data_IF_693246859918
#
_entry.id   IF_693246859918
#
_cell.length_a   1.000
_cell.length_b   1.000
_cell.length_c   1.000
_cell.angle_alpha   90.00
_cell.angle_beta   90.00
_cell.angle_gamma   90.00
#
_symmetry.space_group_name_H-M   'P 1'
#
loop_
_entity.id
_entity.type
_entity.pdbx_description
1 polymer ?
#
# COMPACT_ATOMS: atom_id res chain seq x y z
N UNK A 1 -14.86 28.64 45.23
CA UNK A 1 -15.08 27.41 43.90
C UNK A 1 -14.63 27.11 43.44
N UNK A 2 -12.92 26.96 43.61
CA UNK A 2 -12.07 26.92 42.96
C UNK A 2 -11.29 25.05 42.81
N UNK A 3 -11.42 24.99 43.97
CA UNK A 3 -10.61 23.43 44.31
C UNK A 3 -11.00 21.64 43.87
N UNK A 4 -12.59 22.24 43.75
CA UNK A 4 -13.30 21.32 43.29
C UNK A 4 -13.02 20.63 41.97
N UNK A 5 -13.09 22.08 40.94
CA UNK A 5 -12.54 21.61 39.37
C UNK A 5 -11.45 21.34 39.09
N UNK A 6 -10.55 22.15 39.83
CA UNK A 6 -8.77 21.58 39.65
C UNK A 6 -8.88 19.85 39.55
N UNK A 7 -9.59 19.26 40.88
CA UNK A 7 -9.50 17.84 41.13
C UNK A 7 -10.83 17.41 39.79
N UNK A 8 -11.33 17.69 39.44
CA UNK A 8 -12.41 17.94 37.79
C UNK A 8 -11.03 17.26 36.45
N UNK A 9 -10.61 18.05 36.66
CA UNK A 9 -9.43 18.82 35.81
C UNK A 9 -8.40 17.70 36.14
N UNK A 10 -7.59 17.41 36.53
CA UNK A 10 -6.50 16.24 37.12
C UNK A 10 -7.17 14.63 36.92
N UNK A 11 -8.70 15.01 37.09
CA UNK A 11 -9.43 13.00 36.79
C UNK A 11 -9.80 13.24 35.34
N UNK A 12 -9.83 14.03 35.06
CA UNK A 12 -9.90 14.02 33.61
C UNK A 12 -8.52 14.13 32.47
N UNK A 13 -7.68 14.77 32.86
CA UNK A 13 -6.14 14.61 32.35
C UNK A 13 -5.94 13.25 32.65
N UNK A 14 -6.18 12.49 34.04
CA UNK A 14 -5.12 11.47 34.55
C UNK A 14 -6.29 10.07 33.25
N UNK A 15 -7.92 10.50 32.98
CA UNK A 15 -8.19 9.45 32.07
C UNK A 15 -8.08 9.48 30.78
N UNK A 16 -7.62 11.13 30.54
CA UNK A 16 -7.13 11.45 28.59
C UNK A 16 -6.08 10.41 28.54
N UNK A 17 -4.50 10.31 29.89
CA UNK A 17 -3.66 9.86 29.79
C UNK A 17 -3.99 8.07 29.71
N UNK A 18 -4.44 7.93 30.50
CA UNK A 18 -4.11 6.55 30.37
C UNK A 18 -5.24 5.86 28.94
N UNK A 19 -6.41 6.56 28.69
CA UNK A 19 -6.99 6.56 27.24
C UNK A 19 -5.45 6.61 26.05
N UNK A 20 -4.75 7.66 25.87
CA UNK A 20 -3.58 7.78 25.46
C UNK A 20 -2.70 6.73 25.24
N UNK A 21 -2.14 6.49 26.54
CA UNK A 21 -1.39 5.11 26.53
C UNK A 21 -1.83 3.24 25.66
N UNK A 22 -3.08 3.05 26.22
CA UNK A 22 -3.77 2.24 25.73
C UNK A 22 -3.69 2.23 23.69
N UNK A 23 -4.34 3.66 23.48
CA UNK A 23 -4.15 3.63 22.22
C UNK A 23 -2.53 3.68 21.67
N UNK A 24 -1.28 4.11 22.36
CA UNK A 24 0.01 3.97 22.02
C UNK A 24 0.34 2.49 21.91
N UNK A 25 -0.22 1.30 23.23
CA UNK A 25 0.07 0.58 23.33
C UNK A 25 -0.36 -0.47 22.28
N UNK A 26 -1.65 -0.50 21.79
CA UNK A 26 -2.72 -1.01 20.85
C UNK A 26 -1.62 -0.83 19.59
N UNK A 27 -1.56 0.50 18.88
CA UNK A 27 -0.60 0.99 17.90
C UNK A 27 0.70 0.22 18.01
N UNK A 28 1.41 0.03 18.82
CA UNK A 28 2.82 -0.55 19.46
C UNK A 28 2.64 -1.97 18.93
N UNK A 29 1.58 -2.68 19.44
CA UNK A 29 1.42 -4.07 19.45
C UNK A 29 1.11 -4.09 18.32
N UNK A 30 0.37 -3.84 17.23
CA UNK A 30 0.07 -3.69 16.13
C UNK A 30 1.59 -4.00 15.09
N UNK A 31 2.21 -2.51 15.21
CA UNK A 31 3.86 -3.04 14.41
C UNK A 31 4.35 -3.79 14.87
N UNK A 32 4.55 -4.32 16.16
CA UNK A 32 5.40 -5.08 16.65
C UNK A 32 4.74 -6.73 16.07
N UNK A 33 3.40 -6.92 15.67
CA UNK A 33 2.77 -8.10 14.41
C UNK A 33 3.02 -8.13 13.37
N UNK A 34 3.92 -6.86 12.89
CA UNK A 34 4.03 -7.00 11.21
C UNK A 34 5.46 -6.31 11.70
N UNK A 35 6.45 -7.04 12.62
CA UNK A 35 8.12 -6.72 12.36
C UNK A 35 8.48 -7.53 11.38
N UNK A 36 8.04 -8.59 11.42
CA UNK A 36 8.53 -9.61 10.07
C UNK A 36 8.21 -9.78 8.72
N UNK A 37 7.56 -8.42 8.67
CA UNK A 37 6.82 -8.21 6.77
C UNK A 37 8.41 -7.29 6.68
N UNK A 38 8.91 -8.16 5.49
CA UNK A 38 10.26 -7.67 4.88
C UNK A 38 10.22 -6.23 4.55
N UNK A 39 11.39 -5.52 4.57
CA UNK A 39 11.30 -4.02 3.62
C UNK A 39 11.16 -4.15 1.71
N UNK A 40 10.22 -3.16 1.37
CA UNK A 40 10.26 -3.81 -0.49
C UNK A 40 11.18 -3.14 -0.85
N UNK A 41 11.91 -3.70 -1.81
CA UNK A 41 12.97 -3.07 -2.81
C UNK A 41 12.77 -1.90 -3.13
N UNK A 42 14.00 -1.06 -3.39
CA UNK A 42 14.12 -0.02 -4.02
C UNK A 42 14.18 -0.34 -5.32
N UNK A 43 13.81 1.30 -6.18
CA UNK A 43 13.59 1.14 -7.37
C UNK A 43 14.98 0.85 -8.10
N UNK A 44 15.58 -0.34 -9.00
CA UNK A 44 16.73 -0.29 -9.51
C UNK A 44 17.05 0.92 -10.60
N UNK A 45 18.33 1.56 -10.43
CA UNK A 45 18.68 2.39 -11.11
C UNK A 45 18.51 1.95 -12.72
N UNK A 46 18.61 1.22 -13.29
CA UNK A 46 18.59 0.82 -14.77
C UNK A 46 16.91 1.00 -15.27
N UNK A 47 15.95 1.00 -13.97
CA UNK A 47 14.31 0.93 -14.59
C UNK A 47 14.55 2.37 -14.55
N UNK A 48 15.28 3.85 -14.05
CA UNK A 48 14.65 4.46 -14.43
C UNK A 48 14.72 5.33 -16.00
N UNK A 49 15.60 4.91 -16.58
CA UNK A 49 16.78 5.33 -17.65
C UNK A 49 15.62 4.36 -18.47
N UNK A 50 14.82 3.45 -18.34
CA UNK A 50 14.17 2.53 -19.38
C UNK A 50 13.08 2.92 -19.90
N UNK A 51 12.66 3.16 -20.99
CA UNK A 51 10.94 2.81 -20.95
C UNK A 51 10.13 1.77 -20.89
N UNK A 52 9.21 2.27 -19.59
CA UNK A 52 8.59 1.19 -19.51
C UNK A 52 7.20 1.07 -20.45
N UNK A 53 7.10 -0.75 -20.45
CA UNK A 53 6.05 -0.89 -21.57
C UNK A 53 4.37 -0.22 -21.02
N UNK A 54 4.14 0.15 -20.03
CA UNK A 54 3.16 0.46 -19.47
C UNK A 54 2.99 1.86 -18.37
N UNK A 55 2.68 2.82 -18.22
CA UNK A 55 2.59 3.51 -17.01
C UNK A 55 1.18 4.44 -17.36
N UNK A 56 1.04 4.66 -15.58
CA UNK A 56 -0.01 5.44 -15.17
C UNK A 56 -0.09 6.38 -13.84
N UNK A 57 0.01 7.57 -14.09
CA UNK A 57 -0.14 8.43 -13.17
C UNK A 57 -1.29 8.21 -12.19
N UNK A 58 -1.65 8.76 -10.80
CA UNK A 58 -2.87 8.26 -9.83
C UNK A 58 -2.44 8.41 -8.90
N UNK A 59 -3.26 7.42 -7.81
CA UNK A 59 -3.27 7.62 -6.21
C UNK A 59 -2.97 6.43 -5.77
N UNK A 60 -1.81 5.83 -5.17
CA UNK A 60 -1.57 4.71 -4.51
C UNK A 60 -2.11 4.71 -3.36
N UNK A 61 -3.00 3.71 -2.84
CA UNK A 61 -4.06 3.73 -1.91
C UNK A 61 -3.34 3.42 -0.65
N UNK A 62 -2.73 2.33 -0.57
CA UNK A 62 -1.26 1.52 0.02
C UNK A 62 -1.95 0.21 -0.04
N UNK A 63 -0.48 -0.33 0.93
CA UNK A 63 -0.50 -1.77 1.19
C UNK A 63 -1.21 -2.46 2.19
N UNK A 64 -1.81 -3.43 1.65
CA UNK A 64 -2.86 -4.36 2.58
C UNK A 64 -2.37 -5.99 2.89
N UNK A 65 -2.64 -6.63 3.97
CA UNK A 65 -2.18 -8.35 3.87
C UNK A 65 -3.33 -8.82 2.76
N UNK A 66 -2.79 -10.05 2.07
CA UNK A 66 -3.34 -10.38 0.97
C UNK A 66 -4.93 -10.66 1.17
N UNK A 67 -5.79 -10.81 0.62
CA UNK A 67 -7.38 -11.28 1.22
C UNK A 67 -8.06 -10.38 2.40
N UNK A 68 -7.35 -9.72 3.65
CA UNK A 68 -7.44 -8.93 4.42
C UNK A 68 -7.28 -7.28 4.09
N UNK A 69 -8.23 -6.75 3.71
CA UNK A 69 -8.42 -5.63 3.20
C UNK A 69 -8.65 -4.38 4.21
N UNK A 70 -9.14 -5.24 4.83
CA UNK A 70 -8.90 -3.90 6.25
C UNK A 70 -7.54 -3.84 7.29
N UNK A 71 -6.35 -4.56 6.85
CA UNK A 71 -5.37 -5.04 7.61
C UNK A 71 -4.06 -4.06 6.78
N UNK A 72 -4.39 -3.43 6.84
CA UNK A 72 -2.77 -2.00 6.81
C UNK A 72 -2.07 -2.41 6.74
N UNK A 73 -0.60 -2.45 6.17
CA UNK A 73 0.76 -2.58 6.36
C UNK A 73 1.32 -1.29 7.07
N UNK A 74 1.55 -1.57 8.52
CA UNK A 74 1.96 -0.20 9.17
C UNK A 74 3.17 0.04 9.14
N UNK A 75 4.16 -1.32 8.21
CA UNK A 75 5.57 -0.72 8.33
C UNK A 75 6.12 -0.36 7.14
N UNK A 76 7.28 0.27 6.85
CA UNK A 76 7.81 0.47 5.49
C UNK A 76 6.89 1.28 4.89
N UNK A 77 6.59 2.48 5.58
CA UNK A 77 5.43 3.35 4.93
C UNK A 77 4.14 2.78 3.57
N UNK A 78 4.06 1.57 3.86
CA UNK A 78 3.29 0.70 2.94
C UNK A 78 1.96 0.77 3.23
N UNK A 79 1.20 1.14 4.20
CA UNK A 79 0.07 1.86 4.32
C UNK A 79 -0.66 3.03 3.97
N UNK A 80 0.66 3.63 3.79
CA UNK A 80 0.19 5.36 3.56
C UNK A 80 -0.22 5.85 1.87
N UNK A 81 -1.24 6.36 1.92
CA UNK A 81 -1.87 6.83 0.85
C UNK A 81 -1.24 7.84 0.02
N UNK A 82 -0.82 8.39 -0.86
CA UNK A 82 -0.16 8.82 -1.82
C UNK A 82 -0.38 9.01 -2.88
N UNK A 83 -0.04 10.30 -4.00
CA UNK A 83 -0.40 10.30 -5.30
C UNK A 83 1.22 9.55 -5.58
N UNK A 84 0.96 9.28 -6.69
CA UNK A 84 2.32 8.58 -7.26
C UNK A 84 2.04 8.09 -8.96
N UNK A 85 3.58 7.47 -9.47
CA UNK A 85 3.21 7.04 -10.95
C UNK A 85 3.22 5.26 -10.61
N UNK A 86 2.95 4.76 -11.52
CA UNK A 86 2.91 2.84 -11.61
C UNK A 86 3.64 3.02 -12.93
N UNK A 87 4.79 1.91 -13.14
CA UNK A 87 5.34 1.49 -14.46
C UNK A 87 5.71 0.36 -14.40
N UNK A 88 4.91 -0.68 -15.89
CA UNK A 88 5.78 -1.70 -15.61
C UNK A 88 6.36 -2.23 -16.85
N UNK A 89 7.52 -2.45 -16.42
CA UNK A 89 8.75 -2.83 -16.62
C UNK A 89 8.73 -4.48 -16.91
N UNK A 90 9.62 -5.48 -18.01
CA UNK A 90 9.65 -6.98 -17.98
C UNK A 90 10.23 -7.26 -16.91
N UNK A 91 11.07 -6.46 -16.25
CA UNK A 91 11.92 -7.09 -14.70
C UNK A 91 10.70 -6.82 -13.32
N UNK A 92 9.75 -6.40 -13.99
CA UNK A 92 8.65 -6.13 -12.64
C UNK A 92 7.92 -4.57 -12.91
N UNK A 93 7.32 -3.87 -11.59
CA UNK A 93 6.54 -3.56 -11.39
C UNK A 93 7.29 -2.16 -10.29
N UNK A 94 7.50 -1.09 -11.03
CA UNK A 94 7.80 0.39 -10.18
C UNK A 94 6.93 1.55 -10.02
N UNK A 95 7.05 1.44 -8.62
CA UNK A 95 5.70 2.01 -8.05
C UNK A 95 6.85 3.47 -7.42
N UNK A 96 6.76 4.64 -8.01
CA UNK A 96 6.77 5.82 -7.42
C UNK A 96 5.67 6.43 -6.80
N UNK A 97 6.01 6.87 -5.41
CA UNK A 97 5.56 7.39 -4.60
C UNK A 97 5.86 8.57 -4.13
N UNK A 98 4.36 9.46 -4.15
CA UNK A 98 5.38 11.11 -3.57
C UNK A 98 5.79 11.48 -2.02
N UNK A 99 6.92 12.06 -1.45
CA UNK A 99 7.17 12.02 -0.14
C UNK A 99 6.90 10.91 0.66
N UNK A 100 7.50 9.57 0.28
CA UNK A 100 7.38 8.10 1.14
C UNK A 100 8.50 7.38 -0.10
N UNK A 101 9.16 6.39 0.42
CA UNK A 101 10.25 5.34 -0.31
C UNK A 101 9.40 4.96 -1.39
N UNK A 102 10.12 4.91 -2.48
CA UNK A 102 9.98 4.22 -3.99
C UNK A 102 9.90 2.31 -3.44
N UNK A 103 9.06 1.70 -4.29
CA UNK A 103 8.91 0.26 -4.38
C UNK A 103 9.12 -0.08 -5.48
N UNK A 104 9.76 -1.27 -5.14
CA UNK A 104 9.86 -2.63 -6.63
C UNK A 104 9.41 -3.61 -6.45
N UNK A 105 8.73 -4.23 -7.66
CA UNK A 105 7.75 -5.43 -7.30
C UNK A 105 8.11 -6.42 -8.41
N UNK A 106 9.68 -7.18 -8.08
CA UNK A 106 9.59 -8.11 -9.00
C UNK A 106 9.01 -8.74 -9.51
N UNK A 107 8.75 -9.42 -11.12
CA UNK A 107 8.36 -10.10 -11.56
C UNK A 107 7.31 -11.65 -11.27
N UNK A 108 9.02 -12.25 -10.31
CA UNK A 108 8.20 -13.36 -9.97
C UNK A 108 7.49 -13.15 -8.72
N UNK A 109 7.60 -11.99 -8.19
CA UNK A 109 7.20 -11.69 -6.45
C UNK A 109 5.19 -11.31 -6.95
N UNK A 110 5.02 -10.98 -8.27
CA UNK A 110 3.75 -10.66 -8.76
C UNK A 110 2.89 -11.87 -8.95
N UNK A 111 1.71 -12.09 -8.10
CA UNK A 111 0.84 -12.76 -8.01
C UNK A 111 -0.44 -12.83 -9.13
N UNK A 112 -0.49 -11.64 -9.32
CA UNK A 112 -1.71 -11.05 -9.83
C UNK A 112 -2.06 -9.77 -9.95
N UNK A 113 -2.60 -9.14 -11.26
CA UNK A 113 -3.17 -8.06 -11.45
C UNK A 113 -5.00 -7.88 -11.24
N UNK A 114 -5.73 -6.90 -10.65
CA UNK A 114 -7.10 -6.88 -11.11
C UNK A 114 -7.50 -5.74 -10.85
N UNK A 115 -8.77 -5.34 -11.60
CA UNK A 115 -9.63 -4.40 -11.78
C UNK A 115 -10.14 -4.82 -10.09
N UNK A 116 -10.68 -3.99 -9.29
CA UNK A 116 -11.60 -4.02 -8.02
C UNK A 116 -12.54 -2.63 -7.95
N UNK A 117 -13.85 -2.41 -7.62
CA UNK A 117 -14.48 -1.36 -6.82
C UNK A 117 -14.02 -1.05 -6.48
N UNK A 118 -13.07 -1.24 -5.38
CA UNK A 118 -12.05 -0.27 -4.72
C UNK A 118 -10.88 -1.27 -3.42
N UNK A 119 -10.55 -0.86 -2.79
CA UNK A 119 -9.48 -1.47 -1.39
C UNK A 119 -9.77 -0.99 -0.02
N UNK A 120 -9.50 -1.49 0.65
CA UNK A 120 -9.94 -0.90 2.22
C UNK A 120 -10.90 -0.42 2.19
N UNK A 121 -12.57 -0.70 2.57
CA UNK A 121 -13.66 0.00 2.63
C UNK A 121 -13.90 1.61 2.00
N UNK A 122 -13.51 1.46 0.50
CA UNK A 122 -13.81 2.92 -0.21
C UNK A 122 -14.06 2.16 -1.50
N UNK A 123 -15.52 2.18 -1.52
CA UNK A 123 -15.99 2.08 -2.49
C UNK A 123 -15.83 2.98 -3.82
N UNK A 124 -14.86 3.15 -4.85
CA UNK A 124 -14.89 3.88 -6.21
C UNK A 124 -16.09 3.35 -7.04
N UNK A 125 -16.24 4.16 -8.26
CA UNK A 125 -16.61 3.86 -9.30
C UNK A 125 -16.19 1.91 -10.14
N UNK A 126 -17.20 1.81 -10.80
CA UNK A 126 -17.02 0.13 -11.37
C UNK A 126 -15.44 0.54 -12.02
N UNK A 127 -14.61 -0.35 -11.60
CA UNK A 127 -13.30 -0.47 -12.44
C UNK A 127 -11.90 -0.08 -11.85
N UNK A 128 -12.55 1.30 -10.94
CA UNK A 128 -12.05 2.37 -10.34
C UNK A 128 -10.54 1.89 -9.88
N UNK A 129 -10.26 0.94 -9.50
CA UNK A 129 -9.11 0.75 -8.63
C UNK A 129 -8.28 -0.35 -8.92
N UNK A 130 -6.98 -0.61 -9.27
CA UNK A 130 -6.21 -1.94 -9.59
C UNK A 130 -5.67 -2.24 -8.34
N UNK A 131 -6.02 -3.61 -7.96
CA UNK A 131 -5.16 -4.11 -7.08
C UNK A 131 -3.92 -5.13 -7.46
N UNK A 132 -2.65 -4.99 -7.13
CA UNK A 132 -1.34 -5.87 -7.22
C UNK A 132 -1.42 -6.51 -6.26
N UNK A 133 -1.83 -8.00 -6.41
CA UNK A 133 -1.42 -9.00 -5.36
C UNK A 133 -0.11 -9.59 -5.50
N UNK A 134 0.87 -9.48 -4.24
CA UNK A 134 2.24 -9.69 -4.18
C UNK A 134 3.03 -10.41 -3.49
N UNK A 135 4.16 -11.19 -3.64
CA UNK A 135 4.71 -11.69 -2.67
C UNK A 135 5.71 -10.88 -1.37
N UNK A 136 5.77 -10.16 -0.29
CA UNK A 136 6.81 -9.80 0.36
C UNK A 136 7.43 -10.40 1.05
N UNK A 137 8.64 -11.31 0.46
CA UNK A 137 8.85 -11.89 1.31
C UNK A 137 8.09 -13.34 1.37
N UNK A 138 7.53 -13.49 2.52
CA UNK A 138 6.93 -15.31 3.02
C UNK A 138 5.44 -14.00 2.88
N UNK A 139 5.15 -12.92 3.06
CA UNK A 139 3.45 -12.46 3.15
C UNK A 139 3.09 -11.96 1.78
N UNK A 140 2.25 -12.06 1.67
CA UNK A 140 1.38 -12.08 0.71
C UNK A 140 0.71 -10.48 1.25
N UNK A 141 0.94 -9.87 0.48
CA UNK A 141 0.31 -8.13 -0.05
C UNK A 141 -0.44 -7.97 -1.08
N UNK A 142 -1.59 -6.97 -0.79
CA UNK A 142 -2.53 -6.61 -2.11
C UNK A 142 -1.92 -4.98 -1.89
N UNK A 143 -1.73 -4.58 -3.15
CA UNK A 143 -1.10 -3.12 -2.93
C UNK A 143 -2.37 -2.74 -4.00
N UNK A 144 -2.81 -1.88 -3.68
CA UNK A 144 -4.05 -0.78 -3.97
C UNK A 144 -3.65 0.86 -4.83
N UNK A 145 -4.20 0.98 -6.00
CA UNK A 145 -4.21 1.87 -7.15
C UNK A 145 -5.25 2.53 -8.19
N UNK A 146 -5.33 3.48 -7.93
CA UNK A 146 -6.20 4.23 -8.65
C UNK A 146 -5.88 5.29 -9.91
N UNK A 147 -5.53 4.91 -11.25
CA UNK A 147 -5.40 5.42 -12.13
C UNK A 147 -6.19 6.69 -12.28
N UNK A 148 -5.44 8.02 -12.45
CA UNK A 148 -6.03 8.97 -12.66
C UNK A 148 -6.46 9.24 -14.68
N UNK A 149 -6.32 8.50 -14.99
CA UNK A 149 -6.84 8.18 -16.49
C UNK A 149 -7.57 6.79 -16.27
N UNK A 150 -8.28 6.57 -17.59
CA UNK A 150 -8.68 5.16 -17.67
C UNK A 150 -8.36 4.57 -18.66
N UNK A 151 -7.54 5.41 -19.76
CA UNK A 151 -7.09 4.72 -20.77
C UNK A 151 -6.02 3.94 -20.33
N UNK A 152 -4.71 4.76 -19.46
CA UNK A 152 -3.51 4.74 -18.56
C UNK A 152 -3.83 3.34 -17.74
N UNK A 153 -5.17 3.22 -16.90
CA UNK A 153 -5.33 2.50 -16.32
C UNK A 153 -5.87 0.98 -16.93
N UNK A 154 -6.16 1.18 -18.00
CA UNK A 154 -6.66 -0.12 -18.72
C UNK A 154 -5.05 -0.84 -19.51
N UNK A 155 -4.60 -0.13 -20.27
CA UNK A 155 -2.95 -0.62 -20.55
C UNK A 155 -1.90 -0.98 -19.20
N UNK A 156 -2.65 -0.15 -18.72
CA UNK A 156 -0.99 -0.95 -16.89
C UNK A 156 -1.76 -2.15 -16.69
N UNK A 157 -3.72 -2.45 -16.75
CA UNK A 157 -3.82 -3.56 -15.91
C UNK A 157 -3.16 -4.85 -17.68
N UNK A 158 -3.37 -4.13 -18.53
CA UNK A 158 -3.18 -5.29 -19.40
C UNK A 158 -1.53 -5.84 -19.43
N UNK A 159 -0.49 -4.75 -19.35
CA UNK A 159 0.72 -5.34 -18.90
C UNK A 159 1.36 -5.95 -17.98
N UNK A 160 0.05 -5.70 -16.80
CA UNK A 160 0.13 -6.45 -15.65
C UNK A 160 0.06 -8.16 -15.49
N UNK A 161 -1.33 -8.03 -16.74
CA UNK A 161 -1.42 -9.18 -16.88
C UNK A 161 -0.40 -10.17 -17.63
N UNK A 162 0.02 -9.61 -18.66
CA UNK A 162 1.03 -10.18 -20.37
C UNK A 162 2.00 -10.36 -18.86
N UNK A 163 2.62 -9.58 -18.26
CA UNK A 163 3.98 -9.52 -17.08
C UNK A 163 3.53 -11.09 -16.19
N UNK A 164 2.59 -11.27 -16.09
CA UNK A 164 2.25 -12.38 -14.90
C UNK A 164 1.73 -13.74 -15.43
N UNK A 165 1.19 -13.77 -16.67
CA UNK A 165 1.23 -15.05 -18.09
C UNK A 165 2.78 -15.40 -18.49
N UNK A 166 3.53 -14.22 -18.42
CA UNK A 166 5.06 -14.70 -19.04
C UNK A 166 5.40 -15.90 -18.41
N UNK A 167 5.23 -15.20 -17.29
CA UNK A 167 6.15 -15.88 -15.84
C UNK A 167 5.32 -17.52 -15.71
N UNK A 168 4.37 -17.43 -16.59
CA UNK A 168 3.44 -19.21 -15.84
C UNK A 168 3.79 -19.93 -17.65
N UNK A 169 4.41 -19.23 -17.81
CA UNK A 169 4.87 -20.28 -19.78
C UNK A 169 6.79 -20.68 -19.48
N UNK A 170 7.68 -20.18 -18.65
CA UNK A 170 8.46 -20.97 -18.09
C UNK A 170 8.55 -21.87 -17.30
#
# INVERSE_FOLDING_TARGET
>A
MTGTYLNYLWGALGVVAVFCVLIWLGWRNRKRRQADVQAPQDVPGDLLDSLPQAAAEGMVIGTVKGGEYLERIAVHELGLRTTGRIEVHPLGVAIFRSGVRNIFIPAADLAYARTDRGMVGKFVEKDGAIILGWRLGETVVDTGFRPRRADEGRALVQALNDLTEGETTE
#
